data_IF_686349394364
#
_entry.id   IF_686349394364
#
_cell.length_a   1.000
_cell.length_b   1.000
_cell.length_c   1.000
_cell.angle_alpha   90.00
_cell.angle_beta   90.00
_cell.angle_gamma   90.00
#
_symmetry.space_group_name_H-M   'P 1'
#
loop_
_entity.id
_entity.type
_entity.pdbx_description
1 polymer ?
#
# COMPACT_ATOMS: atom_id res chain seq x y z
N UNK A 1 -18.46 4.47 26.12
CA UNK A 1 -19.22 3.37 24.48
C UNK A 1 -18.23 3.49 23.41
N UNK A 2 -17.72 4.62 23.40
CA UNK A 2 -16.64 4.28 21.54
C UNK A 2 -15.52 4.36 21.93
N UNK A 3 -14.82 3.76 22.84
CA UNK A 3 -13.55 3.15 23.59
C UNK A 3 -13.79 1.78 23.06
N UNK A 4 -14.80 1.21 23.69
CA UNK A 4 -15.20 -0.36 23.75
C UNK A 4 -15.59 -0.07 22.13
N UNK A 5 -15.86 -0.09 20.83
CA UNK A 5 -16.02 -0.35 19.88
C UNK A 5 -14.59 -0.07 19.40
N UNK A 6 -14.09 1.10 19.48
CA UNK A 6 -12.54 1.52 18.75
C UNK A 6 -11.72 -0.09 19.18
N UNK A 7 -12.19 -0.53 20.90
CA UNK A 7 -11.22 -1.84 20.90
C UNK A 7 -11.37 -3.13 19.91
N UNK A 8 -12.82 -3.03 19.75
CA UNK A 8 -13.30 -4.39 19.17
C UNK A 8 -13.25 -4.38 17.62
N UNK A 9 -13.06 -3.46 17.14
CA UNK A 9 -12.74 -3.14 16.11
C UNK A 9 -11.20 -3.45 15.32
N UNK A 10 -10.09 -2.99 16.58
CA UNK A 10 -8.88 -3.23 16.54
C UNK A 10 -8.80 -4.89 16.40
N UNK A 11 -9.32 -5.46 17.75
CA UNK A 11 -8.85 -6.76 17.86
C UNK A 11 -9.54 -6.86 16.58
N UNK A 12 -10.72 -7.15 16.26
CA UNK A 12 -11.11 -7.84 14.78
C UNK A 12 -10.19 -7.52 14.04
N UNK A 13 -9.84 -6.20 13.47
CA UNK A 13 -8.85 -6.05 12.07
C UNK A 13 -7.65 -6.81 12.96
N UNK A 14 -6.76 -6.72 13.89
CA UNK A 14 -5.62 -7.55 14.02
C UNK A 14 -5.50 -9.01 13.95
N UNK A 15 -7.20 -9.40 14.71
CA UNK A 15 -7.63 -10.61 14.59
C UNK A 15 -7.72 -11.31 12.49
N UNK A 16 -8.10 -10.36 11.70
CA UNK A 16 -8.09 -10.91 10.37
C UNK A 16 -7.42 -10.48 9.87
N UNK A 17 -6.11 -9.58 10.24
CA UNK A 17 -5.04 -9.23 9.12
C UNK A 17 -4.30 -10.62 9.30
N UNK A 18 -4.36 -11.34 10.76
CA UNK A 18 -3.22 -12.09 11.10
C UNK A 18 -3.68 -13.76 10.62
N UNK A 19 -5.11 -14.05 10.16
CA UNK A 19 -5.34 -15.07 9.02
C UNK A 19 -6.00 -14.77 7.91
N UNK A 20 -5.51 -13.40 7.52
CA UNK A 20 -5.62 -13.21 6.09
C UNK A 20 -4.06 -13.38 5.44
N UNK A 21 -4.82 -14.74 4.75
CA UNK A 21 -4.21 -15.79 3.79
C UNK A 21 -2.14 -15.59 3.68
N UNK A 22 -2.00 -15.38 5.09
CA UNK A 22 -0.55 -15.26 5.76
C UNK A 22 -0.15 -16.91 5.71
N UNK A 23 0.78 -17.11 5.92
CA UNK A 23 1.35 -18.97 5.93
C UNK A 23 2.76 -18.64 7.01
N UNK A 24 3.62 -19.37 7.66
CA UNK A 24 4.34 -19.64 8.52
C UNK A 24 5.61 -19.34 7.86
N UNK A 25 5.42 -19.09 6.14
CA UNK A 25 6.79 -18.95 5.60
C UNK A 25 7.10 -17.98 4.57
N UNK A 26 8.44 -17.81 4.43
CA UNK A 26 8.41 -16.43 3.30
C UNK A 26 8.48 -15.06 4.57
N UNK A 27 8.49 -14.38 4.21
CA UNK A 27 8.75 -12.68 4.55
C UNK A 27 7.25 -11.65 3.60
N UNK A 28 6.30 -11.84 5.04
CA UNK A 28 4.94 -11.20 4.57
C UNK A 28 4.76 -9.61 5.30
N UNK A 29 4.46 -8.61 4.39
CA UNK A 29 3.76 -7.33 4.59
C UNK A 29 2.47 -7.21 4.87
N UNK A 30 2.07 -6.61 5.61
CA UNK A 30 -0.04 -6.33 5.91
C UNK A 30 0.01 -5.23 5.82
N UNK A 31 -1.19 -4.82 5.65
CA UNK A 31 -1.51 -3.57 5.73
C UNK A 31 -2.89 -3.24 6.04
N UNK A 32 -3.86 -3.14 6.91
CA UNK A 32 -5.29 -2.59 7.36
C UNK A 32 -5.35 -0.88 7.02
N UNK A 33 -6.46 -0.62 6.61
CA UNK A 33 -6.80 0.82 6.56
C UNK A 33 -8.23 0.68 7.10
N UNK A 34 -8.47 1.67 7.56
CA UNK A 34 -10.25 2.12 8.02
C UNK A 34 -10.41 3.75 7.47
N UNK A 35 -11.92 3.84 7.22
CA UNK A 35 -12.24 5.20 6.68
C UNK A 35 -11.84 4.82 5.32
N UNK A 36 -11.45 3.41 4.09
CA UNK A 36 -11.93 3.63 2.83
C UNK A 36 -12.70 4.00 2.25
N UNK A 37 -12.68 4.87 1.69
CA UNK A 37 -13.48 5.69 0.41
C UNK A 37 -13.02 5.28 -1.03
N UNK A 38 -12.38 4.76 -1.42
CA UNK A 38 -11.72 3.80 -2.91
C UNK A 38 -10.69 2.89 -2.41
N UNK A 39 -10.78 1.91 -3.42
CA UNK A 39 -9.53 1.13 -3.74
C UNK A 39 -9.12 0.09 -4.44
N UNK A 40 -8.20 -0.41 -4.80
CA UNK A 40 -8.19 -1.31 -6.23
C UNK A 40 -6.85 -1.63 -6.68
N UNK A 41 -6.75 -2.77 -6.66
CA UNK A 41 -5.56 -3.69 -7.21
C UNK A 41 -5.33 -4.47 -8.43
N UNK A 42 -3.85 -4.79 -8.71
CA UNK A 42 -3.59 -4.90 -10.26
C UNK A 42 -1.86 -5.47 -10.26
N UNK A 43 -1.53 -5.90 -11.65
CA UNK A 43 -0.39 -6.11 -11.95
C UNK A 43 -0.77 -7.79 -12.17
N UNK A 44 -0.45 -8.18 -10.93
CA UNK A 44 0.03 -9.42 -10.45
C UNK A 44 -1.72 -10.55 -10.28
N UNK A 45 -1.78 -11.33 -10.51
CA UNK A 45 -3.41 -11.90 -10.35
C UNK A 45 -3.42 -12.16 -8.90
N UNK A 46 -4.42 -12.15 -7.62
CA UNK A 46 -4.91 -12.28 -6.89
C UNK A 46 -4.43 -13.95 -6.46
N UNK A 47 -3.56 -14.74 -5.56
CA UNK A 47 -3.60 -15.70 -5.25
C UNK A 47 -3.31 -16.08 -3.77
N UNK A 48 -4.13 -16.18 -3.06
CA UNK A 48 -3.78 -16.83 -1.58
C UNK A 48 -2.77 -17.45 -1.30
N UNK A 49 -1.52 -17.89 -1.70
CA UNK A 49 -0.67 -18.57 -1.48
C UNK A 49 0.68 -17.36 -0.99
N UNK A 50 0.20 -15.91 -2.20
CA UNK A 50 1.62 -15.20 -2.02
C UNK A 50 1.03 -13.39 -1.55
N UNK A 51 -0.62 -13.69 -1.86
CA UNK A 51 -1.17 -11.92 -2.35
C UNK A 51 -2.84 -12.37 -2.17
N UNK A 52 -2.88 -11.30 -1.11
CA UNK A 52 -4.54 -10.97 -0.71
C UNK A 52 -4.74 -9.33 -1.05
N UNK A 53 -5.87 -9.36 -1.19
CA UNK A 53 -6.94 -7.99 -1.07
C UNK A 53 -7.79 -8.00 -0.99
N UNK A 54 -8.23 -7.48 -0.05
CA UNK A 54 -10.11 -7.07 0.12
C UNK A 54 -10.16 -5.90 0.52
N UNK A 55 -11.13 -5.29 -0.21
CA UNK A 55 -11.68 -3.81 0.05
C UNK A 55 -13.19 -3.96 0.19
N UNK A 56 -13.91 -3.03 0.97
CA UNK A 56 -15.37 -2.87 1.44
C UNK A 56 -15.34 -1.62 1.69
N UNK A 57 -16.40 -0.95 0.61
CA UNK A 57 -16.64 0.79 1.17
C UNK A 57 -17.45 0.83 2.38
N UNK A 58 -18.73 -0.22 2.00
CA UNK A 58 -20.08 -0.56 3.21
C UNK A 58 -19.27 -0.56 4.40
N UNK A 59 -18.30 -1.00 4.43
CA UNK A 59 -17.39 -1.08 6.35
C UNK A 59 -16.61 -0.19 6.46
N UNK A 60 -16.13 0.81 5.44
CA UNK A 60 -14.60 1.86 5.25
C UNK A 60 -13.45 1.08 5.43
N UNK A 61 -13.43 -0.61 4.65
CA UNK A 61 -12.55 -0.77 5.43
C UNK A 61 -11.69 -1.68 4.02
N UNK A 62 -10.01 -1.51 4.09
CA UNK A 62 -9.37 -2.59 3.08
C UNK A 62 -8.19 -3.10 3.94
N UNK A 63 -8.15 -4.51 3.55
CA UNK A 63 -6.56 -5.24 4.12
C UNK A 63 -5.88 -5.81 3.01
N UNK A 64 -5.11 -6.15 3.00
CA UNK A 64 -3.92 -6.29 1.85
C UNK A 64 -2.33 -7.05 2.70
N UNK A 65 -2.23 -8.14 2.45
CA UNK A 65 -0.93 -9.13 2.56
C UNK A 65 -0.17 -9.56 1.39
N UNK A 66 1.32 -9.75 1.77
CA UNK A 66 2.58 -9.65 0.22
C UNK A 66 3.25 -10.42 1.04
N UNK A 67 3.30 -11.86 0.02
CA UNK A 67 4.62 -12.61 0.74
C UNK A 67 5.85 -11.62 -0.44
N UNK A 68 6.45 -11.40 0.18
CA UNK A 68 7.62 -10.64 -0.97
C UNK A 68 8.99 -11.36 -1.08
N UNK A 69 9.22 -11.25 -2.49
CA UNK A 69 10.68 -11.37 -2.73
C UNK A 69 11.84 -10.50 -2.38
N UNK A 70 12.83 -10.67 -1.29
CA UNK A 70 13.37 -9.67 -0.70
C UNK A 70 14.18 -9.76 -1.53
N UNK A 71 14.67 -8.72 -2.26
CA UNK A 71 15.89 -8.48 -2.99
C UNK A 71 17.28 -8.52 -2.49
N UNK A 72 17.09 -9.09 -1.29
CA UNK A 72 18.43 -9.64 -0.16
C UNK A 72 19.29 -8.72 0.59
N UNK A 73 18.12 -7.28 0.20
CA UNK A 73 18.74 -6.32 1.53
C UNK A 73 17.85 -6.75 2.49
N UNK A 74 17.70 -7.73 3.69
CA UNK A 74 16.41 -7.39 4.75
C UNK A 74 16.64 -6.47 5.75
N UNK A 75 16.02 -5.30 4.89
CA UNK A 75 15.76 -4.56 5.72
C UNK A 75 15.11 -4.46 7.20
N UNK A 76 14.62 -4.13 8.11
CA UNK A 76 14.26 -4.20 9.13
C UNK A 76 12.73 -3.93 9.12
N UNK A 77 11.68 -4.66 9.24
CA UNK A 77 10.15 -4.74 8.95
C UNK A 77 9.99 -3.16 9.98
N UNK A 78 8.95 -2.27 9.63
CA UNK A 78 8.69 -1.20 10.39
C UNK A 78 7.25 -1.32 10.16
N UNK A 79 6.57 -1.24 11.28
CA UNK A 79 4.98 -1.06 11.44
C UNK A 79 4.80 0.48 11.75
N UNK A 80 3.56 1.07 10.91
CA UNK A 80 3.52 2.42 10.96
C UNK A 80 2.15 2.35 10.92
N UNK A 81 1.69 3.17 11.97
CA UNK A 81 0.48 3.82 11.99
C UNK A 81 0.53 5.44 11.16
N UNK A 82 -0.49 5.26 10.37
CA UNK A 82 -0.98 6.92 9.43
C UNK A 82 -1.92 6.87 9.44
N UNK A 83 -2.41 8.38 9.72
CA UNK A 83 -3.50 8.69 9.43
C UNK A 83 -3.71 9.46 8.10
N UNK A 84 -4.79 10.00 7.70
CA UNK A 84 -4.84 11.01 6.74
C UNK A 84 -3.99 11.98 6.83
N UNK A 85 -3.59 12.71 7.90
CA UNK A 85 -2.78 13.92 8.10
C UNK A 85 -1.27 13.48 7.87
N UNK A 86 -0.97 12.57 8.29
CA UNK A 86 -0.01 12.15 8.30
C UNK A 86 0.60 12.09 6.04
N UNK A 87 -0.04 11.26 6.01
CA UNK A 87 0.05 11.19 4.70
C UNK A 87 -0.31 12.84 3.78
N UNK A 88 -0.91 13.48 3.88
CA UNK A 88 -0.80 14.58 3.36
C UNK A 88 0.49 15.66 3.70
N UNK A 89 0.90 15.38 5.02
CA UNK A 89 2.28 16.00 5.36
C UNK A 89 3.46 15.25 4.79
N UNK A 90 3.51 14.61 4.48
CA UNK A 90 4.76 13.15 3.45
C UNK A 90 4.44 14.03 2.31
N UNK A 91 2.92 14.11 2.05
CA UNK A 91 3.17 14.79 0.54
C UNK A 91 3.59 16.05 -0.08
N UNK A 92 3.20 16.97 1.06
CA UNK A 92 3.85 18.29 1.15
C UNK A 92 5.22 18.44 0.86
N UNK A 93 5.85 17.22 1.69
CA UNK A 93 7.32 17.41 1.56
C UNK A 93 7.81 17.41 -0.02
N UNK A 94 7.49 17.73 -1.20
CA UNK A 94 7.61 17.05 -2.64
C UNK A 94 7.84 18.56 -3.11
N UNK A 95 7.50 20.13 -2.18
CA UNK A 95 7.58 21.25 -2.53
C UNK A 95 9.37 21.48 -1.73
N UNK A 96 10.26 20.74 -1.29
CA UNK A 96 10.89 20.71 -0.12
C UNK A 96 12.94 20.47 -1.06
N UNK A 97 12.46 19.96 -2.66
CA UNK A 97 13.52 19.44 -2.91
C UNK A 97 14.09 17.85 -2.73
N UNK A 98 13.45 17.56 -1.69
CA UNK A 98 13.71 15.97 -1.26
C UNK A 98 12.22 15.27 -1.78
N UNK A 99 12.58 14.09 -2.11
CA UNK A 99 11.44 13.07 -2.52
C UNK A 99 11.14 12.38 -1.50
N UNK A 100 9.83 12.97 -1.04
CA UNK A 100 9.42 12.06 0.26
C UNK A 100 9.25 10.63 0.70
N UNK A 101 9.15 10.01 -0.89
CA UNK A 101 8.85 8.61 -0.96
C UNK A 101 10.19 7.50 -0.63
N UNK A 102 11.05 8.68 -1.06
CA UNK A 102 12.48 7.57 -0.12
C UNK A 102 12.68 6.65 0.06
N UNK A 103 12.23 6.75 1.40
CA UNK A 103 12.42 6.17 2.52
C UNK A 103 11.69 4.75 2.66
N UNK A 104 10.21 4.88 2.00
CA UNK A 104 9.05 3.84 1.76
C UNK A 104 9.19 3.24 0.48
N UNK A 105 10.14 4.05 -0.59
CA UNK A 105 10.33 3.65 -1.62
C UNK A 105 11.62 3.38 -2.20
N UNK A 106 12.68 2.20 -2.08
CA UNK A 106 14.21 2.86 -1.85
C UNK A 106 14.59 3.01 -3.31
N UNK A 107 13.68 1.84 -4.24
CA UNK A 107 14.33 2.33 -5.68
C UNK A 107 13.72 3.69 -6.20
N UNK A 108 15.01 4.24 -6.76
CA UNK A 108 14.90 5.70 -7.14
C UNK A 108 14.45 5.25 -8.76
N UNK A 109 14.90 4.70 -9.35
CA UNK A 109 13.69 4.38 -10.56
C UNK A 109 12.64 4.00 -10.81
N UNK A 110 12.22 3.50 -9.83
CA UNK A 110 11.01 2.75 -9.63
C UNK A 110 9.77 4.39 -9.26
N UNK A 111 10.76 4.84 -8.24
CA UNK A 111 9.79 5.76 -7.94
C UNK A 111 9.24 6.92 -9.11
N UNK A 112 10.88 7.44 -9.75
CA UNK A 112 10.76 7.64 -11.10
C UNK A 112 9.75 7.69 -12.15
N UNK A 113 9.60 6.37 -12.21
CA UNK A 113 8.76 5.93 -13.00
C UNK A 113 7.50 5.43 -12.63
N UNK A 114 7.01 5.55 -11.28
CA UNK A 114 5.89 5.78 -10.48
C UNK A 114 5.40 7.37 -10.39
N UNK A 115 6.48 8.09 -10.69
CA UNK A 115 6.20 9.70 -10.61
C UNK A 115 5.40 9.84 -12.26
N UNK A 116 6.26 9.57 -13.11
CA UNK A 116 5.52 9.36 -14.76
C UNK A 116 4.95 8.77 -14.77
N UNK A 117 4.33 8.08 -14.76
CA UNK A 117 2.94 7.00 -14.83
C UNK A 117 2.00 7.92 -14.03
N UNK A 118 1.97 8.53 -12.99
CA UNK A 118 0.79 8.94 -12.22
C UNK A 118 0.53 10.54 -12.85
N UNK A 119 0.98 10.91 -13.79
CA UNK A 119 0.72 12.14 -14.38
C UNK A 119 0.15 12.16 -15.81
N UNK A 120 0.33 10.65 -16.31
CA UNK A 120 -0.85 9.76 -17.21
C UNK A 120 -2.51 9.63 -16.70
N UNK A 121 -2.40 9.15 -15.14
CA UNK A 121 -3.54 9.34 -14.70
C UNK A 121 -4.82 10.33 -15.16
N UNK A 122 -5.87 9.87 -15.65
CA UNK A 122 -6.69 10.68 -16.52
C UNK A 122 -7.96 11.00 -15.11
N UNK A 123 -8.10 10.33 -14.33
CA UNK A 123 -9.40 10.50 -13.76
C UNK A 123 -8.73 10.03 -11.73
N UNK A 124 -9.43 10.83 -10.66
CA UNK A 124 -8.45 10.61 -9.63
C UNK A 124 -9.73 9.31 -9.00
N UNK A 125 -8.97 8.36 -8.75
CA UNK A 125 -9.69 6.97 -8.50
C UNK A 125 -8.55 5.94 -8.57
N UNK A 126 -8.65 5.16 -7.68
CA UNK A 126 -7.20 3.71 -7.29
C UNK A 126 -7.58 3.08 -8.74
N UNK A 127 -8.68 3.09 -9.28
CA UNK A 127 -8.80 2.13 -10.21
C UNK A 127 -7.72 2.56 -11.46
N UNK A 128 -8.00 3.63 -11.79
CA UNK A 128 -7.53 4.71 -12.72
C UNK A 128 -6.45 4.26 -12.63
N UNK A 129 -5.88 4.47 -11.48
CA UNK A 129 -4.31 5.18 -10.71
C UNK A 129 -3.76 3.32 -10.89
N UNK A 130 -4.22 2.34 -10.60
CA UNK A 130 -3.59 1.33 -10.56
C UNK A 130 -3.37 0.43 -11.65
N UNK A 131 -4.63 1.10 -13.00
CA UNK A 131 -4.86 0.51 -14.50
C UNK A 131 -3.50 1.30 -15.06
N UNK A 132 -3.55 2.44 -14.62
CA UNK A 132 -2.41 3.55 -15.16
C UNK A 132 -0.81 2.83 -14.87
N UNK A 133 -1.17 2.51 -13.53
CA UNK A 133 0.49 2.03 -13.39
C UNK A 133 0.69 0.34 -13.96
N UNK A 134 -0.19 0.30 -14.23
CA UNK A 134 -0.04 -1.29 -14.31
C UNK A 134 0.59 -1.30 -16.45
N UNK A 135 0.00 -0.70 -16.86
CA UNK A 135 0.13 -0.36 -18.38
C UNK A 135 1.41 0.48 -18.62
N UNK A 136 1.76 1.16 -17.64
CA UNK A 136 3.37 1.58 -18.01
C UNK A 136 4.53 1.48 -16.62
N UNK A 137 4.41 0.75 -15.65
CA UNK A 137 5.28 -0.20 -15.51
C UNK A 137 5.56 -1.93 -16.16
N UNK A 138 6.64 -1.81 -16.54
CA UNK A 138 7.08 -3.20 -16.77
C UNK A 138 7.59 -3.77 -15.73
N UNK A 139 6.93 -4.30 -14.71
CA UNK A 139 7.21 -5.06 -13.51
C UNK A 139 6.41 -6.24 -13.54
N UNK A 140 6.73 -7.36 -14.19
CA UNK A 140 5.90 -8.72 -14.11
C UNK A 140 6.73 -9.16 -12.76
N UNK A 141 5.09 -9.91 -12.22
CA UNK A 141 4.70 -10.42 -10.85
C UNK A 141 4.81 -9.75 -9.61
N UNK A 142 4.51 -8.07 -9.80
CA UNK A 142 4.53 -7.40 -9.37
C UNK A 142 3.03 -7.21 -8.43
N UNK A 143 2.62 -6.88 -7.58
CA UNK A 143 1.42 -6.75 -6.76
C UNK A 143 1.06 -5.22 -7.09
N UNK A 144 0.35 -4.65 -7.54
CA UNK A 144 0.15 -2.83 -7.25
C UNK A 144 -1.09 -3.14 -6.35
N UNK A 145 -1.27 -2.10 -5.73
CA UNK A 145 -2.35 -1.98 -5.04
C UNK A 145 -2.76 -0.04 -4.71
N UNK A 146 -3.67 0.29 -4.69
CA UNK A 146 -4.20 1.54 -4.00
C UNK A 146 -5.09 1.98 -3.43
N UNK A 147 -5.26 2.53 -2.15
CA UNK A 147 -6.04 2.82 -1.04
C UNK A 147 -6.56 4.28 -1.03
N UNK A 148 -7.55 4.71 -1.14
CA UNK A 148 -8.01 6.23 -0.28
C UNK A 148 -8.46 5.83 0.83
N UNK A 149 -8.03 6.62 1.56
CA UNK A 149 -9.18 6.47 3.13
C UNK A 149 -8.36 7.92 4.13
N UNK A 150 -9.78 8.16 4.88
CA UNK A 150 -9.66 9.16 5.39
C UNK A 150 -9.63 9.29 6.92
N UNK A 151 -9.62 8.15 7.99
CA UNK A 151 -8.91 7.63 8.93
C UNK A 151 -7.60 7.39 8.85
N UNK A 152 -7.13 6.44 9.55
CA UNK A 152 -5.84 5.88 9.75
C UNK A 152 -5.53 4.35 8.73
N UNK A 153 -4.67 4.31 8.28
CA UNK A 153 -4.05 2.64 8.52
C UNK A 153 -2.81 2.44 9.45
N UNK A 154 -2.64 1.10 9.63
CA UNK A 154 -1.60 0.41 10.13
C UNK A 154 -1.53 -0.03 8.73
N UNK A 155 0.37 -0.46 9.00
CA UNK A 155 0.79 -0.97 7.69
C UNK A 155 2.36 -1.56 8.30
N UNK A 156 2.85 -2.86 7.41
CA UNK A 156 3.96 -2.44 7.63
C UNK A 156 5.03 -2.19 6.19
N UNK A 157 6.26 -1.52 6.44
CA UNK A 157 6.73 -1.07 5.66
C UNK A 157 8.33 -1.39 5.63
N UNK A 158 9.39 -1.61 4.63
CA UNK A 158 10.38 -2.39 4.63
C UNK A 158 11.72 -1.39 3.47
N UNK A 159 12.60 -1.46 3.81
CA UNK A 159 13.29 -0.65 3.11
C UNK A 159 14.21 -1.76 1.66
N UNK A 160 13.72 -1.76 0.62
CA UNK A 160 13.70 -3.27 0.10
C UNK A 160 13.65 -2.42 -1.20
N UNK A 161 14.16 -3.37 -2.48
CA UNK A 161 14.21 -2.65 -4.02
C UNK A 161 12.93 -3.23 -4.16
N UNK A 162 12.59 -4.77 -3.64
CA UNK A 162 11.29 -5.66 -4.09
C UNK A 162 9.86 -5.29 -3.74
N UNK A 163 10.46 -3.79 -2.76
CA UNK A 163 8.85 -2.95 -1.95
C UNK A 163 8.93 -1.58 -2.34
N UNK A 164 7.91 -0.77 -2.60
CA UNK A 164 7.59 0.28 -2.49
C UNK A 164 5.88 0.34 -1.72
N UNK A 165 5.76 1.55 -0.27
CA UNK A 165 5.11 2.09 -0.27
C UNK A 165 5.26 3.29 -1.00
N UNK A 166 4.42 4.25 -1.97
CA UNK A 166 3.97 5.28 -2.56
C UNK A 166 3.06 5.60 -2.15
N UNK A 167 3.40 6.88 -0.77
CA UNK A 167 1.96 8.18 -0.76
C UNK A 167 2.14 9.34 -2.16
N UNK A 168 0.97 9.28 -2.69
CA UNK A 168 0.50 10.29 -3.79
C UNK A 168 -0.43 11.38 -3.37
N UNK A 169 -0.65 12.24 -3.62
CA UNK A 169 -1.73 13.41 -3.55
C UNK A 169 -1.97 14.00 -5.04
N UNK A 170 -2.97 14.30 -5.48
CA UNK A 170 -4.20 14.70 -6.34
C UNK A 170 -5.26 15.55 -6.23
N UNK A 171 -5.45 16.80 -6.78
CA UNK A 171 -6.93 17.54 -6.83
C UNK A 171 -7.46 17.47 -4.93
N UNK A 172 -6.75 17.41 -3.95
CA UNK A 172 -6.70 17.76 -2.63
C UNK A 172 -7.33 16.10 -1.91
N UNK A 173 -7.02 15.22 -2.70
CA UNK A 173 -7.03 13.26 -2.30
C UNK A 173 -5.66 12.91 -1.91
N UNK A 174 -5.66 11.68 -1.16
CA UNK A 174 -4.30 11.53 -0.91
C UNK A 174 -4.81 10.34 -1.19
N UNK A 175 -3.56 9.22 -1.39
CA UNK A 175 -3.76 7.44 -1.68
C UNK A 175 -2.50 6.83 -1.12
N UNK A 176 -2.43 5.89 -0.87
CA UNK A 176 -1.25 5.46 -0.46
C UNK A 176 -1.12 3.80 -1.74
N UNK A 177 -0.29 4.29 -2.47
CA UNK A 177 -0.06 2.94 -3.78
C UNK A 177 0.64 1.80 -2.76
N UNK A 178 0.70 0.72 -2.67
CA UNK A 178 1.86 -0.21 -2.93
C UNK A 178 2.31 -1.22 -4.05
N UNK A 179 3.65 -1.41 -4.40
CA UNK A 179 4.02 -2.10 -4.96
C UNK A 179 5.02 -3.42 -4.26
N UNK A 180 4.41 -4.81 -4.53
CA UNK A 180 5.45 -5.62 -4.27
C UNK A 180 5.86 -6.76 -5.06
N UNK A 181 7.01 -6.76 -5.52
CA UNK A 181 7.62 -8.45 -5.85
C UNK A 181 6.78 -9.25 -5.62
N UNK A 182 6.25 -10.07 -5.58
CA UNK A 182 5.92 -11.68 -5.14
C UNK A 182 6.72 -12.99 -5.01
N UNK A 183 6.82 -12.93 -3.93
CA UNK A 183 7.45 -14.52 -3.76
C UNK A 183 6.23 -15.65 -4.14
N UNK A 184 6.83 -16.73 -5.43
CA UNK A 184 5.68 -17.24 -6.11
C UNK A 184 6.87 -18.53 -5.30
N UNK A 185 7.63 -18.72 -4.87
CA UNK A 185 8.06 -19.81 -4.43
C UNK A 185 6.87 -21.00 -3.29
#
# INVERSE_FOLDING_TARGET
MIEFKLFISLLVIGYASANFCTDDSGYWLSSVAQGVTDFSYGGSRLNSKYYCFEGCLNTGTALQNYKIDLSGNNGTKLERNRSVKDISAHHAKFDDDDDPNAESCVDPVLRQDVKNALQKATQNSCKNIVNTLVLNLNRPGWAITCIRYNDFAIDDSVSDMNFCSYDAGQFQDYYTIRLAKLDMS
#
